data_IF_790930450393
#
_entry.id   IF_790930450393
#
_cell.length_a   1.000
_cell.length_b   1.000
_cell.length_c   1.000
_cell.angle_alpha   90.00
_cell.angle_beta   90.00
_cell.angle_gamma   90.00
#
_symmetry.space_group_name_H-M   'P 1'
#
loop_
_entity.id
_entity.type
_entity.pdbx_description
1 polymer ?
#
# COMPACT_ATOMS: atom_id res chain seq x y z
N UNK A 1 -14.78 -7.37 6.96
CA UNK A 1 -14.90 -6.06 7.18
C UNK A 1 -15.75 -5.54 5.43
N UNK A 2 -16.19 -4.72 5.60
CA UNK A 2 -16.33 -4.21 4.30
C UNK A 2 -15.35 -3.31 3.93
N UNK A 3 -15.39 -3.47 1.89
CA UNK A 3 -14.19 -3.40 1.46
C UNK A 3 -14.42 -1.31 1.86
N UNK A 4 -13.16 -1.09 1.58
CA UNK A 4 -12.68 0.38 2.27
C UNK A 4 -11.92 0.62 1.29
N UNK A 5 -11.71 2.53 0.94
CA UNK A 5 -12.94 3.73 1.62
C UNK A 5 -14.55 2.49 1.11
N UNK A 6 -15.56 2.74 1.59
CA UNK A 6 -16.91 2.87 1.63
C UNK A 6 -17.33 3.12 0.48
N UNK A 7 -17.61 2.29 -0.58
CA UNK A 7 -18.66 2.56 -2.19
C UNK A 7 -19.96 2.65 -1.81
N UNK A 8 -20.67 4.31 -1.89
CA UNK A 8 -22.18 4.46 -1.89
C UNK A 8 -23.18 3.76 -3.50
N UNK A 9 -22.13 3.06 -3.81
CA UNK A 9 -23.23 2.11 -4.72
C UNK A 9 -22.60 0.25 -4.87
N UNK A 10 -22.31 0.29 -3.56
CA UNK A 10 -21.83 -1.41 -3.11
C UNK A 10 -22.48 -1.47 -2.06
N UNK A 11 -23.17 -2.24 -2.03
CA UNK A 11 -24.24 -3.12 -0.74
C UNK A 11 -23.00 -4.50 -0.24
N UNK A 12 -22.62 -3.96 1.40
CA UNK A 12 -21.78 -4.77 1.77
C UNK A 12 -22.50 -6.00 2.92
N UNK A 13 -22.67 -6.98 2.38
CA UNK A 13 -22.86 -8.39 2.86
C UNK A 13 -21.46 -9.27 3.64
N UNK A 14 -21.65 -8.88 5.28
CA UNK A 14 -20.57 -10.07 5.89
C UNK A 14 -21.53 -10.70 6.92
N UNK A 15 -21.00 -11.52 7.56
CA UNK A 15 -20.72 -12.05 8.77
C UNK A 15 -21.00 -11.08 9.92
N UNK A 16 -21.86 -11.87 11.57
CA UNK A 16 -21.77 -10.55 12.19
C UNK A 16 -20.22 -10.49 12.82
N UNK A 17 -20.19 -9.48 12.83
CA UNK A 17 -18.51 -8.96 13.12
C UNK A 17 -18.04 -9.40 14.16
N UNK A 18 -17.43 -9.65 14.95
CA UNK A 18 -16.68 -9.88 16.69
C UNK A 18 -16.81 -8.15 16.96
N UNK A 19 -17.08 -8.49 18.42
CA UNK A 19 -17.22 -7.76 19.07
C UNK A 19 -16.09 -6.82 19.65
N UNK A 20 -15.56 -5.36 19.50
CA UNK A 20 -14.25 -4.86 19.66
C UNK A 20 -13.77 -5.25 20.90
N UNK A 21 -12.17 -5.30 20.99
CA UNK A 21 -11.49 -5.77 22.03
C UNK A 21 -10.40 -5.06 22.10
N UNK A 22 -10.28 -4.45 23.53
CA UNK A 22 -9.09 -3.71 23.68
C UNK A 22 -7.57 -4.77 23.69
N UNK A 23 -7.80 -5.57 23.22
CA UNK A 23 -7.06 -6.79 23.11
C UNK A 23 -6.37 -6.40 21.94
N UNK A 24 -5.24 -6.47 21.64
CA UNK A 24 -4.17 -5.75 20.21
C UNK A 24 -3.27 -7.06 19.91
N UNK A 25 -3.47 -7.91 20.94
CA UNK A 25 -2.80 -9.61 20.45
C UNK A 25 -2.73 -9.70 18.90
N UNK A 26 -3.85 -9.98 18.48
CA UNK A 26 -3.73 -10.49 17.12
C UNK A 26 -3.33 -9.62 16.08
N UNK A 27 -3.21 -8.64 16.26
CA UNK A 27 -2.59 -7.06 15.32
C UNK A 27 -1.06 -7.37 15.86
N UNK A 28 -0.37 -7.21 16.94
CA UNK A 28 0.89 -7.43 17.38
C UNK A 28 1.18 -9.10 17.00
N UNK A 29 0.58 -9.96 16.78
CA UNK A 29 1.02 -11.21 16.31
C UNK A 29 1.37 -10.97 14.71
N UNK A 30 0.55 -10.22 13.47
CA UNK A 30 0.80 -9.68 12.42
C UNK A 30 1.57 -9.04 12.54
N UNK A 31 2.16 -7.95 13.38
CA UNK A 31 3.12 -7.05 13.54
C UNK A 31 4.65 -8.21 13.47
N UNK A 32 4.34 -8.86 13.88
CA UNK A 32 5.59 -9.67 14.82
C UNK A 32 5.97 -10.96 13.53
N UNK A 33 5.22 -11.24 12.17
CA UNK A 33 5.62 -11.78 11.11
C UNK A 33 6.86 -11.20 10.23
N UNK A 34 7.21 -10.07 10.27
CA UNK A 34 7.84 -8.75 9.95
C UNK A 34 9.02 -8.60 10.87
N UNK A 35 10.22 -8.29 10.44
CA UNK A 35 11.14 -8.08 10.68
C UNK A 35 12.08 -6.48 11.07
N UNK A 36 11.25 -5.77 10.93
CA UNK A 36 11.72 -4.15 11.47
C UNK A 36 13.10 -4.02 12.09
N UNK A 37 13.75 -2.91 11.73
CA UNK A 37 15.44 -3.00 12.61
C UNK A 37 15.33 -2.37 13.68
N UNK A 38 14.49 -1.76 13.91
CA UNK A 38 14.17 -1.69 15.57
C UNK A 38 13.06 -0.54 15.69
N UNK A 39 12.93 -0.54 17.24
CA UNK A 39 11.14 -0.18 17.68
C UNK A 39 11.00 1.09 16.79
N UNK A 40 11.63 2.12 16.27
CA UNK A 40 11.03 3.43 15.33
C UNK A 40 10.28 2.71 14.68
N UNK A 41 11.26 1.24 13.46
CA UNK A 41 10.93 1.18 12.51
C UNK A 41 9.36 -0.26 12.90
N UNK A 42 8.93 -0.86 14.01
CA UNK A 42 8.23 -1.47 14.26
C UNK A 42 6.69 -0.14 14.18
N UNK A 43 7.24 0.95 15.09
CA UNK A 43 5.94 2.10 14.83
C UNK A 43 5.24 2.10 13.53
N UNK A 44 6.35 2.33 12.57
CA UNK A 44 6.29 2.65 11.62
C UNK A 44 5.60 2.09 10.73
N UNK A 45 5.96 0.80 10.87
CA UNK A 45 5.31 -0.68 10.54
C UNK A 45 3.66 -0.81 10.73
N UNK A 46 3.13 -0.48 12.41
CA UNK A 46 2.15 -0.72 12.42
C UNK A 46 1.27 0.74 11.84
N UNK A 47 1.67 2.05 11.70
CA UNK A 47 1.19 3.07 11.37
C UNK A 47 1.30 2.70 9.46
N UNK A 48 1.87 2.04 9.12
CA UNK A 48 2.04 1.56 7.75
C UNK A 48 0.38 1.03 7.43
N UNK A 49 0.40 -0.29 7.83
CA UNK A 49 -0.55 -1.49 7.99
C UNK A 49 -1.80 -0.83 8.79
N UNK A 50 -1.98 0.44 9.31
CA UNK A 50 -3.19 0.80 9.82
C UNK A 50 -3.66 1.99 8.53
N UNK A 51 -2.59 2.55 7.86
CA UNK A 51 -2.95 3.99 6.95
C UNK A 51 -4.38 3.94 6.14
N UNK A 52 -4.36 2.40 5.73
CA UNK A 52 -5.83 2.11 4.94
C UNK A 52 -6.76 2.90 5.59
N UNK A 53 -7.40 2.17 6.74
CA UNK A 53 -8.05 3.06 7.42
C UNK A 53 -8.19 4.22 7.69
N UNK A 54 -7.56 5.15 7.61
CA UNK A 54 -7.32 6.31 7.62
C UNK A 54 -7.29 7.14 6.61
N UNK A 55 -8.89 6.99 6.18
CA UNK A 55 -9.12 8.19 5.01
C UNK A 55 -9.96 9.53 5.36
N UNK A 56 -8.77 10.96 4.94
CA UNK A 56 -8.85 11.90 4.89
C UNK A 56 -8.50 12.70 3.81
N UNK A 57 -10.06 13.27 3.29
CA UNK A 57 -9.98 13.90 1.76
C UNK A 57 -8.97 15.15 1.89
N UNK A 58 -9.09 15.62 2.91
CA UNK A 58 -8.69 16.93 3.05
C UNK A 58 -6.87 17.07 3.53
N UNK A 59 -6.19 16.37 3.53
CA UNK A 59 -4.80 15.89 4.19
C UNK A 59 -3.99 14.96 2.73
N UNK A 60 -2.80 15.40 2.35
CA UNK A 60 -2.21 15.23 1.37
C UNK A 60 -1.12 13.96 1.96
N UNK A 61 -0.82 12.79 1.87
CA UNK A 61 -0.47 11.19 2.52
C UNK A 61 1.16 10.89 2.16
N UNK A 62 1.51 11.35 3.32
CA UNK A 62 3.08 11.01 2.81
C UNK A 62 3.03 9.15 2.16
N UNK A 63 3.91 9.60 0.99
CA UNK A 63 4.14 8.09 0.39
C UNK A 63 5.26 7.42 1.73
N UNK A 64 5.26 5.87 0.92
CA UNK A 64 5.70 4.96 1.59
C UNK A 64 7.27 4.53 0.65
N UNK A 65 8.28 4.59 1.67
CA UNK A 65 9.78 4.39 1.25
C UNK A 65 9.96 2.78 1.99
N UNK A 66 9.80 1.79 1.37
CA UNK A 66 10.25 0.82 2.23
C UNK A 66 11.62 0.21 1.66
N UNK A 67 12.64 0.22 2.51
CA UNK A 67 13.92 -0.62 2.63
C UNK A 67 14.74 -1.47 3.16
N UNK A 68 15.82 -1.81 2.75
CA UNK A 68 16.39 -3.06 3.58
C UNK A 68 17.65 -2.56 3.41
N UNK A 69 18.38 -2.59 5.04
CA UNK A 69 19.77 -2.79 4.92
C UNK A 69 20.48 -3.84 4.73
N UNK A 70 20.08 -5.15 4.58
CA UNK A 70 20.07 -6.48 4.47
C UNK A 70 19.88 -6.74 2.68
N UNK A 71 19.54 -5.58 2.22
CA UNK A 71 19.35 -5.93 0.43
C UNK A 71 18.15 -7.11 0.09
N UNK A 72 18.53 -7.29 -0.76
CA UNK A 72 17.61 -8.55 -1.53
C UNK A 72 17.01 -9.76 -0.73
N UNK A 73 15.75 -9.80 -0.89
CA UNK A 73 15.23 -11.44 -0.01
C UNK A 73 14.61 -10.65 0.95
N UNK A 74 14.67 -9.48 2.01
CA UNK A 74 14.07 -9.02 3.06
C UNK A 74 12.07 -8.64 3.09
N UNK A 75 11.91 -9.48 1.82
CA UNK A 75 9.93 -9.15 1.87
C UNK A 75 9.44 -7.96 1.67
N UNK A 76 10.18 -6.83 1.17
CA UNK A 76 10.28 -5.67 1.25
C UNK A 76 8.42 -5.39 0.57
N UNK A 77 8.78 -6.23 -1.27
CA UNK A 77 7.06 -6.21 -2.15
C UNK A 77 5.96 -7.53 -1.72
N UNK A 78 6.16 -8.06 -0.30
CA UNK A 78 5.53 -8.75 0.54
C UNK A 78 4.45 -7.70 1.46
N UNK A 79 5.19 -7.06 1.79
CA UNK A 79 4.52 -6.39 2.96
C UNK A 79 3.44 -5.46 2.58
N UNK A 80 3.07 -4.41 1.25
CA UNK A 80 1.97 -4.06 0.63
C UNK A 80 1.55 -5.07 0.03
N UNK A 81 1.55 -6.60 -0.32
CA UNK A 81 0.39 -7.54 -0.58
C UNK A 81 -0.50 -7.99 0.59
N UNK A 82 0.56 -8.10 1.71
CA UNK A 82 -0.04 -8.87 2.71
C UNK A 82 -0.95 -7.90 3.32
N UNK A 83 -0.78 -6.73 3.58
CA UNK A 83 -1.87 -5.52 3.80
C UNK A 83 -2.80 -5.53 2.89
N UNK A 84 -2.29 -5.34 1.62
CA UNK A 84 -3.60 -5.65 0.37
C UNK A 84 -4.78 -6.50 0.66
N UNK A 85 -4.34 -7.86 0.89
CA UNK A 85 -5.30 -9.18 1.52
C UNK A 85 -5.73 -8.86 2.87
N UNK A 86 -5.43 -8.48 3.67
CA UNK A 86 -5.56 -7.88 5.66
C UNK A 86 -6.92 -7.05 5.10
N UNK A 87 -6.77 -6.52 4.04
CA UNK A 87 -7.93 -5.32 4.09
C UNK A 87 -8.98 -5.90 3.11
N UNK A 88 -8.95 -7.05 2.65
CA UNK A 88 -10.04 -7.57 1.84
C UNK A 88 -10.27 -8.30 0.33
N UNK A 89 -8.64 -7.96 -0.17
CA UNK A 89 -8.57 -8.29 -1.60
C UNK A 89 -8.20 -9.81 -1.17
N UNK A 90 -9.00 -10.87 -2.34
CA UNK A 90 -8.76 -12.02 -2.16
C UNK A 90 -7.73 -12.17 -3.36
N UNK A 91 -7.61 -11.48 -3.79
CA UNK A 91 -6.18 -11.52 -4.54
C UNK A 91 -5.35 -10.50 -4.61
N UNK A 92 -3.70 -10.54 -3.83
CA UNK A 92 -2.97 -9.47 -4.11
C UNK A 92 -2.84 -8.39 -5.25
N UNK A 93 -3.40 -9.08 -6.14
CA UNK A 93 -3.28 -7.99 -7.95
C UNK A 93 -4.58 -7.32 -7.63
N UNK A 94 -5.56 -7.82 -7.33
CA UNK A 94 -6.79 -6.86 -7.54
C UNK A 94 -7.26 -5.69 -6.48
N UNK A 95 -6.06 -5.30 -5.62
CA UNK A 95 -5.97 -4.13 -4.56
C UNK A 95 -4.79 -3.19 -4.82
N UNK A 96 -3.47 -3.43 -5.78
CA UNK A 96 -2.51 -2.99 -5.76
C UNK A 96 -2.18 -2.63 -7.48
N UNK A 97 -1.86 -1.38 -7.78
CA UNK A 97 -1.62 -0.92 -8.89
C UNK A 97 -0.52 -0.83 -8.62
N UNK A 98 0.58 -1.78 -9.84
CA UNK A 98 1.67 -1.70 -9.97
C UNK A 98 2.35 -1.17 -10.94
N UNK A 99 2.92 -0.40 -10.57
CA UNK A 99 3.84 1.37 -12.04
C UNK A 99 5.46 0.33 -11.77
N UNK A 100 5.94 1.17 -13.02
CA UNK A 100 7.44 1.32 -13.11
C UNK A 100 7.32 2.99 -12.85
N UNK A 101 8.58 3.10 -12.26
CA UNK A 101 9.19 4.51 -12.40
C UNK A 101 9.24 5.00 -13.62
N UNK A 102 9.48 4.19 -14.88
CA UNK A 102 10.38 4.80 -16.18
C UNK A 102 8.53 5.06 -16.92
N UNK A 103 7.25 3.94 -16.44
CA UNK A 103 6.23 4.18 -16.71
C UNK A 103 5.54 5.25 -16.33
N UNK A 104 5.83 5.75 -15.14
CA UNK A 104 5.41 7.36 -14.23
C UNK A 104 6.30 8.36 -15.12
N UNK A 105 7.21 8.01 -15.19
CA UNK A 105 8.15 9.65 -16.16
C UNK A 105 7.93 9.68 -17.68
N UNK A 106 7.26 8.78 -18.30
CA UNK A 106 7.32 8.42 -19.53
C UNK A 106 5.99 8.17 -20.22
N UNK A 107 5.54 7.66 -19.41
CA UNK A 107 4.11 7.38 -19.76
C UNK A 107 2.92 7.78 -18.80
N UNK A 108 2.90 8.71 -18.47
CA UNK A 108 2.22 8.96 -17.23
C UNK A 108 0.38 9.45 -17.52
N UNK A 109 -0.05 9.58 -18.20
CA UNK A 109 -1.36 10.01 -19.25
C UNK A 109 -2.04 8.01 -18.91
N UNK A 110 -1.12 7.22 -19.13
CA UNK A 110 -1.91 5.61 -18.80
C UNK A 110 -1.80 5.18 -17.50
N UNK A 111 -0.81 5.93 -16.87
CA UNK A 111 -0.55 5.33 -15.43
C UNK A 111 -2.26 6.12 -15.09
N UNK A 112 -2.52 7.46 -15.37
CA UNK A 112 -3.50 8.00 -14.82
C UNK A 112 -4.82 7.58 -15.53
N UNK A 113 -4.58 6.69 -16.61
CA UNK A 113 -5.88 5.94 -16.98
C UNK A 113 -6.20 4.71 -16.26
N UNK A 114 -4.64 4.04 -16.25
CA UNK A 114 -5.55 3.11 -14.88
C UNK A 114 -5.80 2.86 -13.54
N UNK A 115 -5.52 4.03 -13.13
CA UNK A 115 -5.74 5.00 -11.70
C UNK A 115 -6.90 4.81 -11.66
N UNK A 116 -7.82 5.92 -12.66
CA UNK A 116 -9.12 6.10 -12.79
C UNK A 116 -10.20 4.96 -13.75
N UNK A 117 -9.44 3.62 -13.93
CA UNK A 117 -10.25 2.62 -14.69
C UNK A 117 -11.15 2.26 -13.66
N UNK A 118 -12.40 1.52 -13.63
CA UNK A 118 -13.09 0.28 -12.54
C UNK A 118 -11.84 -0.12 -11.97
N UNK A 119 -11.27 -0.84 -12.64
CA UNK A 119 -10.63 -1.89 -11.82
C UNK A 119 -9.42 -0.69 -10.50
N UNK A 120 -8.98 0.21 -11.22
CA UNK A 120 -8.20 1.36 -10.64
C UNK A 120 -8.85 1.70 -9.56
N UNK A 121 -10.41 1.82 -9.78
CA UNK A 121 -11.07 2.69 -8.73
C UNK A 121 -11.25 1.98 -7.09
N UNK A 122 -11.13 0.29 -7.35
CA UNK A 122 -10.99 -0.52 -6.39
C UNK A 122 -9.39 -0.84 -5.63
N UNK A 123 -8.62 -0.32 -6.09
CA UNK A 123 -7.37 -0.14 -5.91
C UNK A 123 -6.87 0.53 -4.90
N UNK A 124 -6.25 0.39 -3.37
CA UNK A 124 -5.83 1.18 -2.67
C UNK A 124 -5.07 1.58 -2.65
N UNK A 125 -3.54 0.51 -3.08
CA UNK A 125 -2.34 0.37 -3.02
C UNK A 125 -1.28 0.80 -4.58
N UNK A 126 -0.99 2.10 -4.51
CA UNK A 126 -0.34 2.17 -6.03
C UNK A 126 1.24 1.73 -5.56
N UNK A 127 2.11 0.72 -5.84
CA UNK A 127 3.05 0.53 -5.66
C UNK A 127 4.00 0.53 -6.83
N UNK A 128 5.68 0.87 -6.62
CA UNK A 128 6.76 0.83 -7.47
C UNK A 128 7.56 -0.01 -7.01
N UNK A 129 7.81 -1.17 -7.20
CA UNK A 129 8.56 -2.00 -7.09
C UNK A 129 9.79 -2.26 -7.58
N UNK A 130 10.30 -2.81 -6.38
CA UNK A 130 12.29 -3.03 -6.61
C UNK A 130 13.16 -1.39 -7.53
N UNK A 131 12.88 -0.31 -7.33
CA UNK A 131 13.31 0.70 -7.79
C UNK A 131 14.95 1.23 -7.44
N UNK A 132 15.96 1.04 -8.18
CA UNK A 132 17.09 0.89 -8.11
C UNK A 132 17.63 2.20 -8.80
N UNK A 133 19.26 2.94 -8.85
CA UNK A 133 19.47 3.81 -8.84
C UNK A 133 19.18 4.95 -7.90
N UNK A 134 18.25 5.92 -8.87
CA UNK A 134 17.59 7.39 -8.42
C UNK A 134 16.08 7.62 -8.42
N UNK A 135 15.65 7.51 -7.24
CA UNK A 135 14.34 7.56 -6.83
C UNK A 135 13.86 8.97 -7.14
N UNK A 136 13.37 9.71 -8.58
CA UNK A 136 13.17 11.11 -8.94
C UNK A 136 11.87 11.09 -9.84
N UNK A 137 10.91 11.71 -9.67
CA UNK A 137 9.81 11.63 -10.45
C UNK A 137 8.78 13.18 -9.65
N UNK A 138 8.83 14.12 -10.76
CA UNK A 138 8.16 14.60 -10.55
C UNK A 138 6.98 14.95 -10.72
N UNK A 139 6.08 13.87 -11.59
CA UNK A 139 4.83 12.93 -11.60
C UNK A 139 4.17 12.21 -10.37
N UNK A 140 5.34 11.48 -9.74
CA UNK A 140 5.14 10.72 -8.62
C UNK A 140 4.71 11.99 -7.31
N UNK A 141 5.49 12.78 -7.36
CA UNK A 141 5.50 13.81 -6.36
C UNK A 141 4.25 14.78 -6.34
N UNK A 142 3.74 14.96 -7.61
CA UNK A 142 2.43 15.58 -8.39
C UNK A 142 1.49 14.80 -7.65
N UNK A 143 1.35 13.43 -8.15
CA UNK A 143 0.54 12.51 -7.61
C UNK A 143 0.15 12.62 -5.72
N UNK A 144 1.19 12.33 -5.23
CA UNK A 144 1.25 12.24 -3.59
C UNK A 144 0.56 13.14 -3.07
N UNK A 145 0.24 14.64 -3.51
CA UNK A 145 0.17 15.91 -3.32
C UNK A 145 -1.34 16.23 -3.73
N UNK A 146 -1.63 15.46 -4.76
CA UNK A 146 -2.96 15.71 -5.34
C UNK A 146 -4.33 15.52 -4.10
N UNK A 147 -4.92 16.17 -4.14
CA UNK A 147 -6.65 15.67 -4.00
C UNK A 147 -7.36 15.01 -4.83
N UNK A 148 -7.32 14.76 -5.72
CA UNK A 148 -7.98 14.39 -6.87
C UNK A 148 -7.15 13.56 -7.81
N UNK A 149 -7.18 12.69 -8.24
CA UNK A 149 -6.44 12.29 -9.94
C UNK A 149 -7.87 12.27 -10.81
N UNK A 150 -7.52 13.13 -11.77
CA UNK A 150 -8.38 13.45 -13.01
C UNK A 150 -7.69 13.17 -14.01
N UNK A 151 -8.15 12.39 -15.26
CA UNK A 151 -8.10 11.87 -16.69
C UNK A 151 -8.93 11.69 -17.61
N UNK A 152 -8.76 10.96 -18.77
CA UNK A 152 -9.28 10.56 -20.09
C UNK A 152 -9.33 9.52 -19.55
N UNK A 153 -10.52 8.58 -20.03
CA UNK A 153 -10.68 6.80 -19.44
C UNK A 153 -9.97 6.30 -20.84
N UNK A 154 -9.96 4.68 -20.71
CA UNK A 154 -9.14 4.63 -22.12
C UNK A 154 -10.26 4.29 -22.66
N UNK A 155 -11.58 4.46 -22.77
CA UNK A 155 -12.81 3.95 -23.16
C UNK A 155 -13.92 4.78 -23.02
N UNK A 156 -13.77 6.18 -23.63
CA UNK A 156 -15.24 7.41 -23.14
C UNK A 156 -14.93 8.20 -23.34
N UNK A 157 -15.77 9.71 -23.40
CA UNK A 157 -15.65 10.81 -24.18
C UNK A 157 -15.47 11.83 -22.76
N UNK A 158 -14.96 12.41 -21.98
CA UNK A 158 -14.47 13.75 -21.61
C UNK A 158 -13.42 12.98 -20.33
N UNK A 159 -13.50 13.67 -19.25
CA UNK A 159 -12.48 13.42 -18.65
C UNK A 159 -13.25 12.95 -17.12
N UNK A 160 -12.71 11.61 -16.31
CA UNK A 160 -13.03 11.29 -14.89
C UNK A 160 -12.06 11.60 -14.17
N UNK A 161 -12.94 11.67 -12.67
CA UNK A 161 -11.88 12.23 -11.42
C UNK A 161 -12.59 11.13 -10.31
N UNK A 162 -11.39 10.74 -10.02
CA UNK A 162 -12.06 10.13 -8.73
C UNK A 162 -10.78 11.05 -7.16
N UNK A 163 -11.76 10.68 -5.89
CA UNK A 163 -10.89 11.27 -4.73
C UNK A 163 -9.00 10.47 -4.78
N UNK A 164 -8.24 11.20 -4.16
CA UNK A 164 -6.79 10.47 -4.22
C UNK A 164 -6.75 9.79 -2.97
N UNK A 165 -7.02 9.00 -2.72
CA UNK A 165 -7.60 7.78 -1.40
C UNK A 165 -6.07 6.82 -1.70
N UNK A 166 -5.71 7.22 -2.40
CA UNK A 166 -4.56 5.45 -2.68
C UNK A 166 -2.90 5.70 -1.78
N UNK A 167 -2.81 4.62 -1.37
CA UNK A 167 -1.58 4.79 -0.42
C UNK A 167 -0.51 4.60 -1.34
N UNK A 168 0.39 5.33 -1.15
CA UNK A 168 1.97 5.65 -2.25
C UNK A 168 3.22 4.53 -1.81
N UNK A 169 3.19 3.39 -2.18
CA UNK A 169 4.38 2.26 -1.86
C UNK A 169 5.66 2.58 -2.88
N UNK A 170 6.73 2.61 -2.04
CA UNK A 170 7.84 2.37 -3.16
C UNK A 170 8.62 1.12 -2.63
N UNK A 171 9.48 0.13 -3.04
CA UNK A 171 10.52 -0.74 -2.28
C UNK A 171 11.88 -0.43 -2.92
N UNK A 172 12.79 -0.02 -2.35
CA UNK A 172 13.81 0.51 -2.99
C UNK A 172 15.22 -0.85 -3.11
N UNK A 173 16.23 -0.68 -4.02
CA UNK A 173 17.04 -1.68 -3.76
C UNK A 173 18.57 -1.20 -3.50
N UNK A 174 18.84 -0.21 -2.78
CA UNK A 174 20.16 0.79 -2.90
C UNK A 174 19.67 1.56 -3.75
N UNK A 175 18.30 2.56 -3.66
CA UNK A 175 18.24 3.31 -4.65
C UNK A 175 18.81 4.91 -3.89
N UNK A 176 19.15 5.79 -4.14
CA UNK A 176 19.03 7.10 -4.26
C UNK A 176 17.77 7.33 -3.31
N UNK A 177 17.25 8.40 -3.47
CA UNK A 177 15.58 9.40 -2.95
C UNK A 177 16.56 11.09 -3.12
N UNK A 178 15.50 11.28 -4.42
CA UNK A 178 15.72 12.99 -4.50
C UNK A 178 15.35 13.77 -3.68
N UNK A 179 15.37 14.29 -2.97
CA UNK A 179 15.02 15.41 -2.17
C UNK A 179 13.60 15.53 -1.82
N UNK A 180 13.03 16.30 -3.17
CA UNK A 180 11.68 16.45 -3.14
C UNK A 180 10.60 15.25 -2.86
N UNK A 181 11.23 13.81 -3.32
CA UNK A 181 10.61 12.69 -2.97
C UNK A 181 10.57 12.34 -1.50
N UNK A 182 12.02 12.72 -1.10
CA UNK A 182 12.19 12.19 0.45
C UNK A 182 11.62 12.98 1.64
N UNK A 183 11.26 14.61 1.04
CA UNK A 183 10.47 15.24 2.09
C UNK A 183 9.20 15.12 1.97
N UNK A 184 8.37 13.88 1.24
CA UNK A 184 6.87 13.46 1.02
C UNK A 184 6.78 11.83 1.33
N UNK A 185 7.39 11.59 2.21
CA UNK A 185 7.78 10.16 2.34
C UNK A 185 8.15 9.74 3.54
N UNK A 186 7.63 8.66 4.45
CA UNK A 186 8.18 8.16 5.34
C UNK A 186 8.83 6.99 5.23
N UNK A 187 9.77 6.82 6.00
CA UNK A 187 10.88 5.81 5.52
C UNK A 187 10.53 4.31 6.60
N UNK A 188 10.62 3.13 6.04
CA UNK A 188 10.40 2.11 6.80
C UNK A 188 11.61 1.08 6.36
N UNK A 189 12.35 0.61 7.17
CA UNK A 189 13.65 -0.24 7.25
C UNK A 189 12.89 -1.50 7.97
N UNK A 190 13.23 -2.59 6.90
CA UNK A 190 12.63 -3.98 7.55
C UNK A 190 14.13 -5.19 7.22
N UNK A 191 14.71 -5.48 8.28
CA UNK A 191 15.70 -6.72 7.67
C UNK A 191 14.86 -7.88 7.29
N UNK A 192 15.65 -8.57 6.81
CA UNK A 192 15.48 -10.33 6.17
C UNK A 192 14.81 -10.97 7.78
N UNK A 193 13.28 -11.38 7.34
CA UNK A 193 12.37 -12.03 8.69
C UNK A 193 13.54 -13.17 9.27
N UNK A 194 13.40 -13.71 10.04
CA UNK A 194 13.93 -15.28 10.41
C UNK A 194 12.53 -16.28 10.23
N UNK A 195 13.16 -16.27 8.70
CA UNK A 195 12.17 -17.24 7.62
C UNK A 195 12.26 -18.36 7.90
N UNK A 196 11.50 -19.24 8.26
CA UNK A 196 11.27 -20.73 7.65
C UNK A 196 10.83 -20.62 6.13
N UNK A 197 10.72 -21.36 5.46
CA UNK A 197 10.47 -21.51 4.18
C UNK A 197 9.48 -21.63 3.81
N UNK A 198 8.18 -21.92 4.47
CA UNK A 198 6.56 -21.32 4.39
C UNK A 198 6.34 -20.32 5.05
N UNK A 199 6.71 -18.97 5.28
CA UNK A 199 6.67 -18.06 5.74
C UNK A 199 5.40 -17.35 5.52
N UNK A 200 5.18 -17.18 3.80
CA UNK A 200 4.55 -16.60 3.06
C UNK A 200 3.06 -17.63 3.54
N UNK A 201 2.97 -18.49 3.75
CA UNK A 201 2.23 -19.08 3.34
C UNK A 201 1.65 -19.41 5.21
N UNK A 202 2.54 -19.10 6.58
CA UNK A 202 1.94 -18.67 7.33
C UNK A 202 1.57 -17.65 7.74
N UNK A 203 2.01 -16.55 7.30
CA UNK A 203 1.20 -15.00 7.26
C UNK A 203 -0.24 -15.33 6.29
N UNK A 204 -0.18 -16.26 5.20
CA UNK A 204 -1.40 -15.40 4.63
C UNK A 204 -2.61 -16.68 5.38
N UNK A 205 -2.04 -17.36 6.05
CA UNK A 205 -2.85 -18.18 7.33
C UNK A 205 -3.41 -17.96 7.79
N UNK A 206 -2.90 -16.99 8.91
CA UNK A 206 -3.06 -16.17 10.17
C UNK A 206 -4.13 -15.24 9.54
N UNK A 207 -3.69 -14.34 8.16
CA UNK A 207 -4.70 -13.39 7.98
C UNK A 207 -6.04 -14.46 7.77
N UNK A 208 -5.89 -15.22 6.73
CA UNK A 208 -7.43 -15.64 6.83
C UNK A 208 -8.21 -16.33 7.67
N UNK A 209 -7.73 -16.82 8.98
CA UNK A 209 -8.34 -17.13 10.00
C UNK A 209 -8.60 -15.88 11.10
N UNK A 210 -7.57 -15.17 11.04
CA UNK A 210 -7.69 -13.68 12.31
C UNK A 210 -8.54 -12.70 11.88
N UNK A 211 -8.47 -12.76 10.62
CA UNK A 211 -8.39 -10.94 9.78
C UNK A 211 -9.69 -9.67 10.38
N UNK A 212 -10.33 -10.55 10.91
CA UNK A 212 -11.61 -9.50 12.11
C UNK A 212 -10.84 -8.99 13.16
N UNK A 213 -10.21 -9.96 13.53
CA UNK A 213 -9.44 -9.52 14.62
C UNK A 213 -8.46 -8.84 15.13
N UNK A 214 -7.71 -8.59 14.02
CA UNK A 214 -6.94 -7.80 13.66
C UNK A 214 -6.83 -6.42 13.78
N UNK A 215 -8.31 -5.67 13.63
CA UNK A 215 -8.30 -4.69 13.81
C UNK A 215 -9.25 -4.13 14.90
#
# INVERSE_FOLDING_TARGET
>A
MPDFPVRDDVFYCHEELPEASANHEYFETFISFFNPVDEVNKAMLRAFVMQPLYYTPLMPRPMWIIDSPTGQGSGKSKIPELVSILYGSNNADGQIIDISINDLNNNYSEVVKRIISTSGRNSRILRLDNVTGVLKSSQLASLVTASAITGRPAYGKGEESRPNNLMYVVTVNGASVDTDIASRAYYLNVAKPLMKSNWNDEVLNYIQKNRYYIF
#
